data_IF_224283661819
#
_entry.id   IF_224283661819
#
_cell.length_a   1.000
_cell.length_b   1.000
_cell.length_c   1.000
_cell.angle_alpha   90.00
_cell.angle_beta   90.00
_cell.angle_gamma   90.00
#
_symmetry.space_group_name_H-M   'P 1'
#
loop_
_entity.id
_entity.type
_entity.pdbx_description
1 polymer ?
#
# COMPACT_ATOMS: atom_id res chain seq x y z
N UNK A 1 -51.89 20.43 34.99
CA UNK A 1 -51.39 20.06 36.33
C UNK A 1 -51.13 18.70 36.45
N UNK A 2 -49.85 18.63 36.17
CA UNK A 2 -48.68 19.50 36.44
C UNK A 2 -46.92 18.27 35.29
N UNK A 3 -46.48 19.00 34.72
CA UNK A 3 -45.52 18.83 34.42
C UNK A 3 -44.75 18.01 34.41
N UNK A 4 -44.34 16.36 34.01
CA UNK A 4 -42.73 16.40 33.71
C UNK A 4 -42.59 15.31 32.01
N UNK A 5 -42.71 16.49 31.47
CA UNK A 5 -41.66 15.99 30.40
C UNK A 5 -40.36 16.43 30.31
N UNK A 6 -39.61 15.26 30.85
CA UNK A 6 -38.43 15.41 31.36
C UNK A 6 -37.60 15.88 29.97
N UNK A 7 -37.66 16.73 29.22
CA UNK A 7 -36.41 16.78 28.15
C UNK A 7 -35.17 16.53 28.73
N UNK A 8 -34.94 15.88 29.15
CA UNK A 8 -33.19 15.17 29.40
C UNK A 8 -32.85 15.64 27.96
N UNK A 9 -32.28 16.41 27.55
CA UNK A 9 -30.71 16.56 26.96
C UNK A 9 -30.42 15.29 27.11
N UNK A 10 -29.94 13.81 26.10
CA UNK A 10 -29.44 13.02 26.34
C UNK A 10 -27.63 13.09 26.65
N UNK A 11 -27.50 13.73 27.52
CA UNK A 11 -26.04 13.93 27.96
C UNK A 11 -25.08 12.85 28.45
N UNK A 12 -26.37 11.92 28.55
CA UNK A 12 -25.57 10.52 29.14
C UNK A 12 -26.01 9.55 27.71
N UNK A 13 -24.15 8.91 27.18
CA UNK A 13 -24.26 8.05 25.92
C UNK A 13 -25.03 6.91 25.96
N UNK A 14 -26.28 6.47 26.54
CA UNK A 14 -27.17 5.42 26.78
C UNK A 14 -28.04 5.48 25.08
N UNK A 15 -28.61 4.40 25.28
CA UNK A 15 -29.85 3.71 24.30
C UNK A 15 -31.02 4.23 24.70
N UNK A 16 -31.72 4.92 23.95
CA UNK A 16 -33.12 5.52 23.92
C UNK A 16 -33.79 5.16 22.97
N UNK A 17 -35.18 5.17 23.21
CA UNK A 17 -36.14 5.27 22.61
C UNK A 17 -36.12 5.91 21.67
N UNK A 18 -36.17 5.50 19.60
CA UNK A 18 -36.41 6.90 19.06
C UNK A 18 -38.15 7.15 18.84
N UNK A 19 -38.14 8.57 18.88
CA UNK A 19 -39.86 9.09 18.79
C UNK A 19 -39.36 9.77 17.58
N UNK A 20 -40.26 9.16 16.89
CA UNK A 20 -40.82 10.13 15.23
C UNK A 20 -42.30 10.72 15.08
N UNK A 21 -42.66 11.69 15.10
CA UNK A 21 -43.26 12.66 14.45
C UNK A 21 -44.60 11.81 13.64
N UNK A 22 -45.12 12.07 14.39
CA UNK A 22 -46.37 11.02 13.74
C UNK A 22 -47.73 12.14 12.64
N UNK A 23 -47.48 12.32 11.54
CA UNK A 23 -48.34 12.92 10.55
C UNK A 23 -49.56 12.54 10.35
N UNK A 24 -50.55 13.63 10.43
CA UNK A 24 -52.17 13.12 10.18
C UNK A 24 -52.63 14.74 9.60
N UNK A 25 -53.73 14.43 8.63
CA UNK A 25 -54.29 15.87 8.27
C UNK A 25 -54.48 16.63 9.31
N UNK A 26 -54.36 17.91 9.22
CA UNK A 26 -54.99 18.62 9.77
C UNK A 26 -54.15 19.02 11.33
N UNK A 27 -53.01 18.12 11.05
CA UNK A 27 -51.75 18.87 12.30
C UNK A 27 -51.49 19.68 11.81
N UNK A 28 -51.41 20.72 12.95
CA UNK A 28 -50.43 22.01 12.61
C UNK A 28 -48.91 21.90 13.12
N UNK A 29 -48.37 21.69 12.27
CA UNK A 29 -46.87 21.86 11.83
C UNK A 29 -45.82 22.82 12.34
N UNK A 30 -45.06 23.03 13.55
CA UNK A 30 -44.15 24.05 13.84
C UNK A 30 -42.95 23.65 13.23
N UNK A 31 -41.93 25.07 13.59
CA UNK A 31 -40.49 24.46 13.29
C UNK A 31 -39.75 23.32 14.65
N UNK A 32 -40.32 22.93 15.69
CA UNK A 32 -40.27 21.95 16.50
C UNK A 32 -40.61 20.84 16.54
N UNK A 33 -41.52 20.69 15.22
CA UNK A 33 -41.86 19.58 14.98
C UNK A 33 -40.87 18.99 14.11
N UNK A 34 -40.04 19.82 12.87
CA UNK A 34 -39.15 19.54 12.13
C UNK A 34 -38.07 19.65 13.19
N UNK A 35 -37.59 19.81 13.99
CA UNK A 35 -36.03 19.70 14.77
C UNK A 35 -36.49 18.54 15.53
N UNK A 36 -37.30 18.25 16.02
CA UNK A 36 -37.98 16.38 16.18
C UNK A 36 -37.79 15.78 15.10
N UNK A 37 -37.89 15.91 13.83
CA UNK A 37 -37.75 15.02 12.97
C UNK A 37 -36.52 15.09 12.31
N UNK A 38 -35.67 16.19 12.65
CA UNK A 38 -33.87 16.00 11.96
C UNK A 38 -33.27 15.33 12.92
N UNK A 39 -33.43 15.30 14.57
CA UNK A 39 -33.26 14.66 15.35
C UNK A 39 -33.30 13.33 15.33
N UNK A 40 -34.42 12.81 15.26
CA UNK A 40 -35.13 11.60 14.92
C UNK A 40 -34.06 10.68 13.81
N UNK A 41 -33.63 11.39 13.01
CA UNK A 41 -32.98 10.83 11.76
C UNK A 41 -31.13 11.01 12.42
N UNK A 42 -31.08 12.07 12.86
CA UNK A 42 -29.48 12.22 13.19
C UNK A 42 -29.76 11.00 14.23
N UNK A 43 -30.17 10.74 15.18
CA UNK A 43 -29.64 10.13 16.41
C UNK A 43 -29.93 8.61 15.96
N UNK A 44 -31.30 8.30 15.61
CA UNK A 44 -31.24 6.98 14.38
C UNK A 44 -29.79 6.45 13.67
N UNK A 45 -29.07 7.77 12.47
CA UNK A 45 -28.23 7.57 12.38
C UNK A 45 -26.63 7.08 13.19
N UNK A 46 -26.52 8.20 13.70
CA UNK A 46 -25.58 7.86 14.67
C UNK A 46 -25.96 6.36 15.86
N UNK A 47 -26.74 6.10 16.34
CA UNK A 47 -26.90 5.18 17.09
C UNK A 47 -26.59 4.00 16.38
N UNK A 48 -27.16 3.82 14.40
CA UNK A 48 -26.55 2.68 13.86
C UNK A 48 -24.92 2.42 13.34
N UNK A 49 -24.76 3.51 13.61
CA UNK A 49 -23.15 3.37 12.92
C UNK A 49 -22.00 3.22 14.44
N UNK A 50 -22.67 4.02 15.43
CA UNK A 50 -21.90 4.13 16.93
C UNK A 50 -21.69 2.73 17.00
N UNK A 51 -23.09 1.85 16.66
CA UNK A 51 -22.91 0.79 17.15
C UNK A 51 -22.48 -1.06 16.29
N UNK A 52 -22.40 -0.33 15.11
CA UNK A 52 -22.64 -1.19 14.09
C UNK A 52 -20.93 -1.48 13.06
N UNK A 53 -20.40 -0.08 13.21
CA UNK A 53 -19.13 0.54 12.88
C UNK A 53 -17.95 1.45 13.10
N UNK A 54 -18.22 1.26 14.18
CA UNK A 54 -17.42 2.18 16.03
C UNK A 54 -17.04 3.85 14.80
N UNK A 55 -15.74 3.89 15.28
CA UNK A 55 -15.33 5.04 14.92
C UNK A 55 -13.74 5.13 14.41
N UNK A 56 -13.40 6.06 13.52
CA UNK A 56 -12.60 6.30 12.66
C UNK A 56 -12.77 6.85 11.20
N UNK A 57 -11.21 6.85 10.51
CA UNK A 57 -11.63 6.90 9.19
C UNK A 57 -12.10 5.24 8.61
N UNK A 58 -12.89 5.91 7.54
CA UNK A 58 -13.83 4.90 6.68
C UNK A 58 -12.83 4.94 5.19
N UNK A 59 -12.52 6.02 4.89
CA UNK A 59 -12.18 6.45 3.35
C UNK A 59 -11.68 7.78 2.96
N UNK A 60 -10.25 7.32 3.27
CA UNK A 60 -8.98 8.71 2.62
C UNK A 60 -8.31 9.16 3.73
N UNK A 61 -8.93 10.78 3.71
CA UNK A 61 -8.11 11.42 4.57
C UNK A 61 -7.26 11.14 5.25
N UNK A 62 -6.23 11.19 3.91
CA UNK A 62 -4.63 10.97 3.78
C UNK A 62 -4.20 12.45 4.60
N UNK A 63 -2.98 12.42 5.25
CA UNK A 63 -2.30 13.82 5.83
C UNK A 63 -1.26 14.17 4.93
N UNK A 64 -1.41 14.80 3.57
CA UNK A 64 -0.59 15.17 2.45
C UNK A 64 0.92 15.53 2.87
N UNK A 65 0.72 16.55 4.02
CA UNK A 65 1.46 17.44 4.07
C UNK A 65 1.49 18.19 5.36
N UNK A 66 2.37 18.62 6.33
CA UNK A 66 2.31 19.33 7.59
C UNK A 66 3.38 20.30 7.23
N UNK A 67 3.30 21.44 7.47
CA UNK A 67 4.43 22.43 7.01
C UNK A 67 3.95 23.43 7.80
N UNK A 68 5.40 23.90 8.67
CA UNK A 68 5.00 25.72 9.21
C UNK A 68 5.10 26.87 8.14
N UNK A 69 4.27 27.77 8.91
CA UNK A 69 4.25 29.12 9.00
C UNK A 69 4.38 29.98 9.70
N UNK A 70 4.29 31.23 9.48
CA UNK A 70 4.62 32.15 9.92
C UNK A 70 4.15 32.43 11.52
N UNK A 71 2.88 31.87 11.62
CA UNK A 71 1.63 31.89 12.55
C UNK A 71 1.14 30.49 12.74
N UNK A 72 1.79 29.36 12.45
CA UNK A 72 1.32 27.75 12.91
C UNK A 72 1.70 26.90 11.72
N UNK A 73 0.44 25.76 11.55
CA UNK A 73 0.59 24.83 11.04
C UNK A 73 -0.30 24.64 10.01
N UNK A 74 0.04 24.56 8.43
CA UNK A 74 -0.65 24.16 8.01
C UNK A 74 -0.76 22.82 7.26
N UNK A 75 -1.83 22.10 7.29
CA UNK A 75 -1.84 20.77 7.23
C UNK A 75 -3.13 20.77 6.33
N UNK A 76 -2.63 19.82 5.05
CA UNK A 76 -3.45 19.19 3.64
C UNK A 76 -3.73 17.83 3.73
N UNK A 77 -4.96 17.97 3.76
CA UNK A 77 -5.88 16.62 4.03
C UNK A 77 -6.64 16.38 2.79
N UNK A 78 -6.32 15.10 2.35
CA UNK A 78 -7.26 14.49 1.32
C UNK A 78 -8.85 14.33 1.62
N UNK A 79 -9.64 14.54 0.37
CA UNK A 79 -10.95 13.97 0.66
C UNK A 79 -11.22 12.41 1.15
N UNK A 80 -12.05 12.75 1.85
CA UNK A 80 -12.76 11.37 2.58
C UNK A 80 -14.02 11.21 3.56
N UNK A 81 -14.10 10.51 4.20
CA UNK A 81 -14.85 10.00 5.09
C UNK A 81 -14.51 9.49 6.24
N UNK A 82 -14.95 9.61 7.87
CA UNK A 82 -14.95 9.34 8.41
C UNK A 82 -15.98 9.23 9.78
N UNK A 83 -16.35 8.48 10.95
CA UNK A 83 -17.01 8.72 11.71
C UNK A 83 -16.68 8.36 13.04
N UNK A 84 -17.23 9.43 14.10
CA UNK A 84 -16.52 10.20 15.42
C UNK A 84 -17.21 9.18 16.71
N UNK A 85 -16.47 9.16 17.34
CA UNK A 85 -16.65 8.47 18.38
C UNK A 85 -17.82 8.74 19.15
N UNK A 86 -19.02 9.39 18.23
CA UNK A 86 -20.82 9.50 18.58
C UNK A 86 -21.23 8.73 17.75
N UNK A 87 -20.64 8.23 16.95
CA UNK A 87 -21.38 7.69 15.13
C UNK A 87 -21.74 8.95 14.30
N UNK A 88 -21.03 9.99 14.48
CA UNK A 88 -21.74 11.25 13.63
C UNK A 88 -20.55 10.99 12.51
N UNK A 89 -21.21 11.17 11.02
CA UNK A 89 -20.51 11.39 9.59
C UNK A 89 -19.53 12.49 9.56
N UNK A 90 -18.62 12.41 9.43
CA UNK A 90 -17.50 13.78 8.95
C UNK A 90 -16.83 13.22 7.68
N UNK A 91 -17.47 14.50 6.93
CA UNK A 91 -16.76 14.70 5.51
C UNK A 91 -15.60 15.43 4.52
N UNK A 92 -14.97 15.05 4.20
CA UNK A 92 -13.99 16.00 3.74
C UNK A 92 -14.09 16.22 2.21
N UNK A 93 -14.94 17.05 1.43
CA UNK A 93 -15.15 17.30 -0.20
C UNK A 93 -13.69 17.22 -0.97
N UNK A 94 -13.10 17.47 -0.78
CA UNK A 94 -12.06 17.77 -1.33
C UNK A 94 -10.92 17.97 -0.40
N UNK A 95 -9.38 17.75 -1.33
CA UNK A 95 -8.59 18.22 -0.68
C UNK A 95 -7.99 19.32 -0.14
N UNK A 96 -8.44 19.56 0.88
CA UNK A 96 -8.13 20.87 2.12
C UNK A 96 -7.04 21.43 2.95
N UNK A 97 -6.53 22.37 2.90
CA UNK A 97 -5.52 22.67 3.68
C UNK A 97 -6.18 23.82 5.17
N UNK A 98 -5.90 23.18 6.05
CA UNK A 98 -6.01 24.32 7.45
C UNK A 98 -4.87 24.13 8.28
N UNK A 99 -5.00 25.67 8.52
CA UNK A 99 -4.17 26.54 9.47
C UNK A 99 -4.70 26.08 10.78
N UNK A 100 -3.97 25.64 11.55
CA UNK A 100 -3.71 25.36 13.27
C UNK A 100 -2.30 25.92 13.85
N UNK A 101 -3.20 26.42 14.89
CA UNK A 101 -2.05 27.08 16.07
C UNK A 101 -0.19 26.33 16.22
N UNK A 102 0.22 27.40 16.39
CA UNK A 102 1.87 26.71 16.33
C UNK A 102 1.76 25.87 17.45
N UNK A 103 2.37 24.66 17.41
CA UNK A 103 2.71 23.46 18.55
C UNK A 103 3.90 24.25 19.37
N UNK A 104 3.63 23.76 20.62
CA UNK A 104 4.61 24.26 21.78
C UNK A 104 5.64 22.54 21.98
N UNK A 105 5.22 22.19 21.08
CA UNK A 105 6.41 20.80 21.94
C UNK A 105 6.86 20.14 19.98
N UNK A 106 7.86 19.60 19.71
CA UNK A 106 8.32 19.13 18.60
C UNK A 106 7.57 17.56 17.95
N UNK A 107 6.66 17.65 18.86
CA UNK A 107 5.47 15.90 18.41
C UNK A 107 4.25 16.38 18.55
N UNK A 108 3.26 16.16 17.58
CA UNK A 108 2.00 16.94 17.24
C UNK A 108 1.32 15.42 16.97
N UNK A 109 0.30 16.10 17.72
CA UNK A 109 -1.00 14.39 17.14
C UNK A 109 -2.00 15.24 16.34
N UNK A 110 -2.86 14.68 15.57
CA UNK A 110 -3.64 15.32 14.34
C UNK A 110 -5.37 14.63 14.84
N UNK A 111 -5.86 15.62 15.07
CA UNK A 111 -7.54 15.24 15.02
C UNK A 111 -9.03 15.84 14.28
N UNK A 112 -9.58 14.84 13.29
CA UNK A 112 -10.66 15.31 13.10
C UNK A 112 -11.87 15.67 14.20
N UNK A 113 -12.56 16.28 13.53
CA UNK A 113 -13.97 16.42 14.66
C UNK A 113 -15.18 16.49 13.68
N UNK A 114 -16.24 16.42 14.11
CA UNK A 114 -17.81 17.08 13.60
C UNK A 114 -17.68 18.17 14.19
N UNK A 115 -18.48 19.09 13.02
CA UNK A 115 -19.12 20.31 13.92
C UNK A 115 -19.88 21.35 12.74
N UNK A 116 -20.17 21.85 13.10
CA UNK A 116 -21.81 22.48 12.64
C UNK A 116 -21.77 24.39 12.46
N UNK A 117 -21.70 24.70 11.50
CA UNK A 117 -21.90 26.16 10.72
C UNK A 117 -23.13 26.14 10.58
N UNK A 118 -23.95 27.59 11.22
CA UNK A 118 -25.19 28.10 10.12
C UNK A 118 -24.48 28.85 9.58
N UNK A 119 -25.26 29.06 8.28
CA UNK A 119 -25.29 29.69 6.98
C UNK A 119 -26.21 30.30 6.84
N UNK A 120 -26.82 31.34 5.14
CA UNK A 120 -27.52 31.83 4.63
C UNK A 120 -28.43 32.20 5.62
N UNK A 121 -27.69 33.41 6.39
CA UNK A 121 -28.48 34.39 6.89
C UNK A 121 -29.45 34.73 6.12
N UNK A 122 -30.94 35.11 6.98
CA UNK A 122 -32.68 35.67 6.42
C UNK A 122 -33.22 36.63 7.10
N UNK A 123 -33.88 37.33 6.76
CA UNK A 123 -34.72 38.36 7.28
C UNK A 123 -35.98 37.72 8.23
N UNK A 124 -36.33 37.65 9.14
CA UNK A 124 -37.59 36.85 9.77
C UNK A 124 -38.54 38.22 10.05
N UNK A 125 -39.36 38.10 9.41
CA UNK A 125 -40.79 38.89 9.55
C UNK A 125 -41.41 38.93 11.00
N UNK A 126 -41.65 39.98 11.00
CA UNK A 126 -42.45 40.34 12.32
C UNK A 126 -43.03 39.77 13.39
N UNK A 127 -41.69 39.81 14.29
CA UNK A 127 -41.76 39.66 15.71
C UNK A 127 -42.46 40.95 16.25
N UNK A 128 -43.59 40.88 16.68
CA UNK A 128 -43.91 42.28 17.34
C UNK A 128 -43.39 42.60 18.78
N UNK A 129 -42.51 43.49 18.15
CA UNK A 129 -41.47 44.31 19.79
C UNK A 129 -40.07 44.25 19.91
N UNK A 130 -39.86 43.88 18.54
CA UNK A 130 -38.35 44.00 18.94
C UNK A 130 -37.69 45.03 17.54
N UNK A 131 -36.75 45.97 18.25
CA UNK A 131 -35.85 46.90 17.39
C UNK A 131 -34.33 46.58 17.26
N UNK A 132 -34.66 46.68 15.70
CA UNK A 132 -33.54 46.57 14.78
C UNK A 132 -32.83 45.00 14.40
N UNK A 133 -32.78 44.60 13.21
CA UNK A 133 -31.87 43.46 12.33
C UNK A 133 -31.72 42.32 13.12
N UNK A 134 -32.51 41.79 12.87
CA UNK A 134 -32.03 40.23 13.99
C UNK A 134 -32.50 39.07 12.59
N UNK A 135 -31.78 38.86 11.47
CA UNK A 135 -31.11 38.18 10.59
C UNK A 135 -30.57 36.95 11.29
N UNK A 136 -31.79 36.05 10.59
CA UNK A 136 -31.12 34.72 11.51
C UNK A 136 -30.32 33.82 10.71
N UNK A 137 -29.80 32.43 10.41
CA UNK A 137 -29.58 31.72 9.89
C UNK A 137 -30.62 30.95 9.62
N UNK A 138 -30.66 30.54 7.95
CA UNK A 138 -31.58 29.76 7.72
C UNK A 138 -31.46 27.96 7.15
N UNK A 139 -29.99 27.89 7.43
CA UNK A 139 -29.47 26.33 7.08
C UNK A 139 -28.00 26.07 8.05
N UNK A 140 -27.86 24.90 8.63
CA UNK A 140 -26.89 24.15 9.22
C UNK A 140 -26.23 23.29 8.01
N UNK A 141 -24.72 23.79 8.31
CA UNK A 141 -24.06 22.98 7.54
C UNK A 141 -22.63 22.02 8.39
N UNK A 142 -22.61 20.62 8.17
CA UNK A 142 -21.89 19.68 8.58
C UNK A 142 -20.95 20.15 8.09
N UNK A 143 -19.92 20.27 8.93
CA UNK A 143 -18.20 20.43 8.72
C UNK A 143 -17.26 19.83 9.62
N UNK A 144 -16.11 19.98 9.01
CA UNK A 144 -15.49 19.52 9.94
C UNK A 144 -14.43 20.16 10.66
N UNK A 145 -14.08 20.49 12.01
CA UNK A 145 -12.43 21.02 12.40
C UNK A 145 -11.27 20.23 12.82
N UNK A 146 -10.59 20.43 12.25
CA UNK A 146 -8.93 20.24 12.66
C UNK A 146 -8.37 20.46 13.71
N UNK A 147 -7.85 19.54 14.54
CA UNK A 147 -6.98 19.99 15.71
C UNK A 147 -5.85 18.91 15.87
N UNK A 148 -4.77 19.85 16.37
CA UNK A 148 -3.33 19.26 16.98
C UNK A 148 -3.71 19.23 18.77
N UNK A 149 -2.83 18.21 19.56
CA UNK A 149 -2.28 17.83 20.42
C UNK A 149 -1.21 17.27 21.01
N UNK A 150 -0.37 17.58 22.32
CA UNK A 150 0.49 17.29 22.28
C UNK A 150 0.77 15.92 22.77
N UNK A 151 -0.37 15.01 23.02
CA UNK A 151 -0.21 13.92 23.58
C UNK A 151 -1.16 12.83 22.66
N UNK A 152 -0.83 11.80 22.31
CA UNK A 152 -1.99 10.79 21.92
C UNK A 152 -2.90 10.46 22.35
N UNK A 153 -3.85 10.16 21.81
CA UNK A 153 -5.38 9.43 22.46
C UNK A 153 -4.94 8.47 23.60
N UNK A 154 -5.81 8.76 24.50
CA UNK A 154 -5.54 8.03 26.08
C UNK A 154 -6.00 6.80 25.67
N UNK A 155 -6.83 6.32 24.98
CA UNK A 155 -6.92 4.79 23.90
C UNK A 155 -6.84 4.32 22.74
N UNK A 156 -5.61 4.70 22.45
CA UNK A 156 -5.54 3.24 21.43
C UNK A 156 -6.93 2.66 20.72
N UNK A 157 -7.56 2.61 19.51
CA UNK A 157 -8.45 1.68 18.95
C UNK A 157 -8.23 0.25 18.84
N UNK A 158 -8.21 -0.45 20.06
CA UNK A 158 -7.86 -1.87 19.78
C UNK A 158 -8.59 -2.60 18.97
N UNK A 159 -7.67 -3.69 18.38
CA UNK A 159 -8.72 -4.83 17.58
C UNK A 159 -9.39 -5.53 18.77
N UNK A 160 -10.72 -5.73 18.42
CA UNK A 160 -11.24 -6.98 19.67
C UNK A 160 -10.52 -8.61 19.58
N UNK A 161 -9.87 -8.55 20.97
CA UNK A 161 -9.20 -9.67 20.92
C UNK A 161 -10.27 -11.13 20.85
N UNK A 162 -10.01 -11.71 19.95
CA UNK A 162 -11.01 -13.28 19.78
C UNK A 162 -10.00 -14.35 20.21
N UNK A 163 -10.55 -14.84 21.23
CA UNK A 163 -10.06 -15.87 21.83
C UNK A 163 -10.36 -17.22 21.55
N UNK A 164 -9.09 -18.02 20.62
CA UNK A 164 -8.99 -18.90 20.21
C UNK A 164 -9.01 -20.16 20.57
N UNK A 165 -8.50 -20.10 21.40
CA UNK A 165 -7.52 -21.11 21.95
C UNK A 165 -8.52 -22.39 22.91
N UNK A 166 -9.71 -22.02 22.88
CA UNK A 166 -10.63 -23.70 23.00
C UNK A 166 -10.87 -24.11 21.46
N UNK A 167 -10.82 -23.42 20.26
CA UNK A 167 -11.04 -24.21 19.11
C UNK A 167 -9.86 -25.22 18.91
N UNK A 168 -9.56 -26.48 18.48
CA UNK A 168 -8.99 -27.29 17.64
C UNK A 168 -8.78 -27.47 16.39
N UNK A 169 -8.00 -26.58 15.43
CA UNK A 169 -7.86 -26.13 14.08
C UNK A 169 -8.24 -27.36 13.26
N UNK A 170 -7.76 -28.74 13.59
CA UNK A 170 -7.96 -30.13 13.20
C UNK A 170 -9.52 -30.65 12.74
N UNK A 171 -9.90 -30.69 13.73
CA UNK A 171 -11.53 -31.11 14.06
C UNK A 171 -12.74 -30.35 14.35
N UNK A 172 -12.46 -28.53 15.04
CA UNK A 172 -13.64 -27.56 15.10
C UNK A 172 -14.24 -27.69 13.47
N UNK A 173 -15.42 -27.86 13.91
CA UNK A 173 -16.79 -27.84 12.59
C UNK A 173 -16.43 -25.82 12.57
N UNK A 174 -16.37 -25.45 11.20
CA UNK A 174 -16.39 -23.68 11.41
C UNK A 174 -17.51 -23.53 11.10
N UNK A 175 -19.11 -23.43 11.20
CA UNK A 175 -19.94 -23.13 11.77
C UNK A 175 -19.82 -23.15 13.25
N UNK A 176 -19.78 -24.30 13.96
CA UNK A 176 -19.54 -24.12 15.71
C UNK A 176 -18.74 -23.55 16.03
N UNK A 177 -17.52 -23.22 15.38
CA UNK A 177 -16.54 -21.67 15.35
C UNK A 177 -17.10 -20.46 15.40
N UNK A 178 -17.66 -20.51 14.38
CA UNK A 178 -18.29 -19.12 14.08
C UNK A 178 -19.08 -18.94 14.59
N UNK A 179 -20.24 -19.33 15.61
CA UNK A 179 -21.18 -19.22 16.60
C UNK A 179 -20.68 -18.78 17.67
N UNK A 180 -19.25 -19.62 17.78
CA UNK A 180 -18.76 -19.92 19.47
C UNK A 180 -17.95 -18.54 19.33
N UNK A 181 -17.41 -17.66 18.63
CA UNK A 181 -17.12 -16.25 18.11
C UNK A 181 -17.84 -15.23 18.48
N UNK A 182 -18.89 -15.62 17.83
CA UNK A 182 -19.94 -14.51 17.58
C UNK A 182 -20.54 -14.26 18.87
N UNK A 183 -20.58 -15.61 19.90
CA UNK A 183 -21.35 -15.35 21.41
C UNK A 183 -20.18 -15.16 22.16
N UNK A 184 -18.90 -14.93 21.97
CA UNK A 184 -18.02 -14.66 22.81
C UNK A 184 -17.94 -12.83 22.57
N UNK A 185 -17.95 -12.45 21.56
CA UNK A 185 -17.42 -11.53 20.94
C UNK A 185 -18.96 -10.55 21.57
N UNK A 186 -20.09 -10.77 21.07
CA UNK A 186 -21.34 -10.17 22.14
C UNK A 186 -21.62 -10.10 23.55
N UNK A 187 -20.77 -11.34 24.23
CA UNK A 187 -20.62 -11.57 25.85
C UNK A 187 -19.65 -10.28 26.07
N UNK A 188 -18.61 -10.25 25.93
CA UNK A 188 -17.78 -9.08 25.93
C UNK A 188 -18.20 -7.75 26.01
N UNK A 189 -19.18 -7.35 25.27
CA UNK A 189 -19.67 -6.11 24.21
C UNK A 189 -20.83 -6.01 24.67
N UNK A 190 -21.32 -6.38 25.82
CA UNK A 190 -22.99 -6.59 25.93
C UNK A 190 -23.47 -5.45 26.84
N UNK A 191 -21.97 -5.14 27.79
CA UNK A 191 -22.79 -3.95 28.56
C UNK A 191 -21.40 -3.06 28.31
N UNK A 192 -22.09 -1.48 28.23
CA UNK A 192 -21.17 -0.75 28.13
C UNK A 192 -21.59 -0.09 26.93
N UNK A 193 -22.03 1.42 27.31
CA UNK A 193 -21.99 2.17 25.24
C UNK A 193 -20.70 3.11 25.24
N UNK A 194 -20.29 2.83 24.22
CA UNK A 194 -18.85 3.49 23.57
C UNK A 194 -19.30 5.05 24.21
N UNK A 195 -18.75 5.81 25.46
CA UNK A 195 -19.21 6.91 26.10
C UNK A 195 -17.96 7.37 25.96
N UNK A 196 -17.77 8.00 24.64
CA UNK A 196 -16.31 8.98 24.14
C UNK A 196 -16.44 9.80 24.49
N UNK A 197 -15.70 10.68 25.82
CA UNK A 197 -15.43 11.78 26.53
C UNK A 197 -15.14 12.69 25.41
N UNK A 198 -14.27 11.88 24.20
CA UNK A 198 -13.46 12.69 23.31
C UNK A 198 -13.96 11.95 22.10
N UNK A 199 -14.71 12.76 20.58
CA UNK A 199 -15.58 12.40 19.64
C UNK A 199 -14.35 12.32 18.44
N UNK A 200 -13.16 12.75 18.74
CA UNK A 200 -12.38 13.29 17.53
C UNK A 200 -11.87 12.25 17.16
N UNK A 201 -11.63 12.16 15.86
CA UNK A 201 -10.89 10.89 15.13
C UNK A 201 -9.38 10.96 14.95
N UNK A 202 -8.63 9.71 15.28
CA UNK A 202 -7.36 10.34 15.18
C UNK A 202 -6.65 10.46 13.66
N UNK A 203 -5.67 11.34 13.31
CA UNK A 203 -5.37 11.05 12.40
C UNK A 203 -4.25 10.52 12.02
N UNK A 204 -3.06 10.85 13.05
CA UNK A 204 -1.80 10.38 12.79
C UNK A 204 -0.58 11.42 14.08
N UNK A 205 0.45 10.67 14.29
CA UNK A 205 1.14 11.63 15.07
C UNK A 205 2.09 11.96 14.50
N UNK A 206 2.79 13.40 14.29
CA UNK A 206 3.94 13.85 13.46
C UNK A 206 4.83 14.76 14.32
N UNK A 207 6.27 14.27 14.49
CA UNK A 207 7.03 15.10 14.35
C UNK A 207 7.97 15.61 13.65
N UNK A 208 8.78 16.78 14.38
CA UNK A 208 9.33 18.16 13.56
C UNK A 208 10.84 17.78 13.24
N UNK A 209 11.06 17.56 12.48
CA UNK A 209 12.83 17.14 11.72
C UNK A 209 13.31 18.72 12.22
N UNK A 210 14.88 18.47 12.01
CA UNK A 210 15.53 19.79 12.41
C UNK A 210 15.77 20.46 10.57
N UNK A 211 14.99 20.10 10.17
CA UNK A 211 15.26 20.83 8.90
C UNK A 211 13.50 21.81 9.22
N UNK A 212 12.99 21.56 10.12
CA UNK A 212 12.18 22.20 10.24
C UNK A 212 10.54 21.50 9.41
N UNK A 213 10.42 20.64 8.85
CA UNK A 213 9.34 19.37 7.86
C UNK A 213 8.71 18.82 9.11
N UNK A 214 7.78 18.19 9.06
CA UNK A 214 6.73 17.43 9.42
C UNK A 214 6.86 16.10 9.35
N UNK A 215 7.33 14.78 9.77
CA UNK A 215 7.31 13.84 9.24
C UNK A 215 6.63 12.93 9.92
N UNK A 216 5.56 11.76 9.61
CA UNK A 216 5.08 10.96 10.67
C UNK A 216 5.90 9.92 11.58
N UNK A 217 5.41 9.82 12.31
CA UNK A 217 5.99 8.86 13.57
C UNK A 217 5.82 7.88 13.58
N UNK A 218 7.08 7.13 13.11
CA UNK A 218 6.88 5.59 12.85
C UNK A 218 6.87 4.73 13.38
N UNK A 219 6.73 5.01 14.93
CA UNK A 219 6.03 4.05 16.06
C UNK A 219 4.47 4.53 16.29
N UNK A 220 3.89 5.77 16.09
CA UNK A 220 2.45 5.83 15.67
C UNK A 220 1.90 4.67 14.44
N UNK A 221 2.67 4.38 13.62
CA UNK A 221 2.36 3.60 12.61
C UNK A 221 1.97 1.92 12.88
N UNK A 222 3.03 1.82 14.21
CA UNK A 222 2.81 0.70 14.83
C UNK A 222 2.72 -0.02 16.58
N UNK A 223 2.20 0.76 17.28
CA UNK A 223 1.65 0.96 18.70
C UNK A 223 0.22 1.44 18.89
N UNK A 224 0.10 2.78 17.87
CA UNK A 224 -1.54 3.74 17.67
C UNK A 224 -1.65 4.16 16.73
N UNK A 225 -1.68 3.02 15.58
CA UNK A 225 -2.19 3.56 14.50
C UNK A 225 -2.88 4.03 14.20
N UNK A 226 -3.17 4.70 13.04
CA UNK A 226 -4.72 5.82 12.67
C UNK A 226 -5.64 4.94 12.79
N UNK A 227 -6.90 5.81 13.25
CA UNK A 227 -8.16 5.34 13.77
C UNK A 227 -8.87 4.29 12.54
N UNK A 228 -9.02 3.40 12.23
CA UNK A 228 -10.13 3.41 11.47
C UNK A 228 -11.41 2.80 11.43
N UNK A 229 -12.59 3.10 10.85
CA UNK A 229 -13.71 2.45 11.34
C UNK A 229 -13.51 1.01 10.24
N UNK A 230 -13.58 0.06 11.12
CA UNK A 230 -13.44 -1.74 10.77
C UNK A 230 -14.94 -2.24 10.34
N UNK A 231 -14.77 -2.32 8.60
CA UNK A 231 -15.84 -2.37 8.00
C UNK A 231 -15.64 -4.22 8.37
N UNK A 232 -16.99 -4.88 8.16
CA UNK A 232 -17.74 -6.08 8.09
C UNK A 232 -17.11 -6.40 6.87
N UNK A 233 -16.43 -6.16 5.90
CA UNK A 233 -15.31 -6.69 4.66
C UNK A 233 -14.11 -6.57 5.01
N UNK A 234 -13.92 -5.83 5.50
CA UNK A 234 -12.31 -5.49 6.35
C UNK A 234 -11.91 -7.03 7.50
N UNK A 235 -13.02 -6.74 8.38
CA UNK A 235 -12.80 -7.75 9.44
C UNK A 235 -12.84 -9.66 8.55
N UNK A 236 -13.82 -9.68 7.72
CA UNK A 236 -14.23 -10.66 6.84
C UNK A 236 -13.23 -11.08 5.98
N UNK A 237 -12.27 -10.27 5.64
CA UNK A 237 -11.02 -10.57 4.90
C UNK A 237 -9.96 -10.78 5.20
N UNK A 238 -9.62 -10.14 6.68
CA UNK A 238 -8.43 -10.41 7.45
C UNK A 238 -8.84 -11.79 8.13
N UNK A 239 -9.96 -12.24 8.64
CA UNK A 239 -10.07 -13.51 8.93
C UNK A 239 -10.36 -14.84 7.79
N UNK A 240 -10.72 -14.39 6.25
CA UNK A 240 -10.46 -15.46 5.59
C UNK A 240 -9.20 -15.57 5.04
N UNK A 241 -7.78 -14.21 4.91
CA UNK A 241 -6.84 -14.35 5.10
C UNK A 241 -6.16 -15.07 5.89
N UNK A 242 -6.19 -14.51 7.58
CA UNK A 242 -6.34 -15.42 8.04
C UNK A 242 -6.44 -17.31 8.65
N UNK A 243 -7.44 -17.53 7.85
CA UNK A 243 -8.07 -18.60 7.81
C UNK A 243 -7.41 -19.51 6.38
N UNK A 244 -6.57 -18.58 5.57
CA UNK A 244 -6.31 -19.01 4.04
C UNK A 244 -4.97 -19.23 4.59
N UNK A 245 -4.08 -18.24 5.06
CA UNK A 245 -2.86 -18.98 5.79
C UNK A 245 -2.34 -19.95 6.60
N UNK A 246 -2.31 -20.85 6.03
CA UNK A 246 -1.81 -22.48 6.25
C UNK A 246 -0.31 -22.66 6.86
N UNK A 247 0.26 -21.56 6.76
CA UNK A 247 1.92 -21.62 7.23
C UNK A 247 1.87 -21.09 8.53
N UNK A 248 1.62 -19.88 8.57
CA UNK A 248 1.87 -19.00 10.30
C UNK A 248 0.75 -18.06 10.28
N UNK A 249 -0.44 -18.40 10.19
CA UNK A 249 -1.61 -17.72 10.60
C UNK A 249 -1.18 -16.53 11.68
N UNK A 250 -0.62 -17.19 13.03
CA UNK A 250 -0.76 -16.58 14.03
C UNK A 250 0.72 -15.98 14.52
N UNK A 251 1.29 -15.82 13.83
CA UNK A 251 2.62 -15.28 13.60
C UNK A 251 3.62 -15.07 14.84
N UNK A 252 3.17 -16.85 15.55
CA UNK A 252 3.95 -17.56 16.28
C UNK A 252 4.92 -18.02 16.07
N UNK A 253 5.95 -16.87 17.38
CA UNK A 253 7.34 -17.26 16.45
C UNK A 253 7.16 -19.22 16.38
N UNK A 254 7.36 -19.67 15.66
CA UNK A 254 8.14 -20.63 14.95
C UNK A 254 9.11 -20.93 15.56
N UNK A 255 9.22 -21.46 17.16
CA UNK A 255 10.67 -21.58 17.72
C UNK A 255 11.22 -22.20 16.45
N UNK A 256 12.49 -21.44 15.81
CA UNK A 256 13.33 -22.22 14.50
C UNK A 256 13.50 -23.78 15.16
N UNK A 257 13.08 -24.10 14.35
CA UNK A 257 12.45 -25.84 14.78
C UNK A 257 13.91 -26.22 15.75
N UNK A 258 13.46 -26.12 16.76
CA UNK A 258 14.51 -26.49 18.20
C UNK A 258 14.75 -28.02 17.75
N UNK A 259 16.21 -27.89 16.87
CA UNK A 259 16.83 -28.80 15.69
C UNK A 259 16.42 -29.98 16.58
N UNK A 260 15.37 -30.50 16.24
CA UNK A 260 14.66 -32.01 16.88
C UNK A 260 15.59 -32.97 16.40
N UNK A 261 16.88 -33.28 17.14
CA UNK A 261 17.88 -34.25 17.30
C UNK A 261 16.82 -35.63 17.14
N UNK A 262 16.70 -36.00 16.03
CA UNK A 262 15.42 -37.01 15.87
C UNK A 262 15.35 -37.91 17.18
N UNK A 263 14.92 -38.54 17.73
CA UNK A 263 14.50 -39.40 18.75
C UNK A 263 14.63 -40.61 18.40
N UNK A 264 14.48 -41.13 17.05
CA UNK A 264 14.51 -42.31 16.44
C UNK A 264 14.64 -41.83 15.13
N UNK A 265 15.44 -43.11 14.94
CA UNK A 265 15.49 -43.44 12.77
C UNK A 265 13.91 -42.85 12.10
N UNK A 266 12.96 -43.47 12.78
CA UNK A 266 11.54 -42.65 11.84
C UNK A 266 12.32 -40.86 11.60
N UNK A 267 12.25 -40.70 12.80
CA UNK A 267 12.30 -39.10 12.69
C UNK A 267 13.36 -38.27 11.84
N UNK A 268 14.81 -38.81 11.43
CA UNK A 268 15.91 -39.09 10.51
C UNK A 268 15.02 -39.21 9.07
N UNK A 269 14.64 -40.33 8.99
CA UNK A 269 13.82 -40.49 7.39
C UNK A 269 12.55 -39.20 7.16
N UNK A 270 11.98 -39.00 8.08
CA UNK A 270 11.08 -38.03 8.02
C UNK A 270 11.60 -36.45 6.87
N UNK A 271 12.84 -35.99 8.01
CA UNK A 271 13.73 -34.82 8.03
C UNK A 271 14.37 -35.44 6.94
N UNK A 272 15.16 -36.16 6.45
CA UNK A 272 15.56 -36.71 5.11
C UNK A 272 14.34 -36.48 3.89
N UNK A 273 13.28 -37.06 4.05
CA UNK A 273 12.86 -36.84 2.79
C UNK A 273 12.32 -35.49 2.62
N UNK A 274 11.79 -34.68 3.82
CA UNK A 274 11.56 -33.29 3.68
C UNK A 274 13.07 -32.04 2.74
N UNK A 275 13.92 -32.33 3.58
CA UNK A 275 15.59 -32.06 2.45
C UNK A 275 15.28 -32.69 1.62
N UNK A 276 14.74 -33.81 0.59
CA UNK A 276 14.83 -34.30 -0.30
C UNK A 276 13.72 -33.07 -1.59
N UNK A 277 12.86 -33.38 -0.57
CA UNK A 277 11.95 -32.66 -0.96
C UNK A 277 11.80 -30.92 -1.80
N UNK A 278 12.56 -30.23 -0.88
CA UNK A 278 12.91 -28.82 -0.68
C UNK A 278 14.47 -28.34 -1.85
N UNK A 279 14.95 -29.77 -1.80
CA UNK A 279 15.88 -29.97 -2.87
C UNK A 279 15.53 -30.04 -4.41
N UNK A 280 14.43 -30.64 -4.32
CA UNK A 280 13.70 -31.18 -5.63
C UNK A 280 13.17 -29.63 -5.90
N UNK A 281 12.43 -28.94 -4.63
CA UNK A 281 12.02 -27.71 -5.49
C UNK A 281 12.62 -26.55 -5.73
N UNK A 282 14.01 -26.22 -5.04
CA UNK A 282 14.86 -25.50 -5.46
C UNK A 282 15.47 -26.01 -6.69
N UNK A 283 16.03 -27.03 -7.06
CA UNK A 283 16.44 -27.90 -8.82
C UNK A 283 15.43 -27.12 -9.76
N UNK A 284 13.73 -27.28 -9.47
CA UNK A 284 13.11 -27.03 -10.27
C UNK A 284 13.22 -25.30 -10.82
N UNK A 285 13.07 -24.54 -9.71
CA UNK A 285 13.33 -23.27 -9.70
C UNK A 285 14.57 -22.88 -10.35
N UNK A 286 15.39 -23.05 -10.48
CA UNK A 286 16.76 -22.97 -10.85
C UNK A 286 16.83 -23.45 -12.08
N UNK A 287 16.24 -24.39 -12.63
CA UNK A 287 16.17 -24.78 -14.05
C UNK A 287 15.37 -24.25 -15.07
N UNK A 288 14.52 -23.71 -14.21
CA UNK A 288 13.36 -22.53 -14.72
C UNK A 288 14.12 -21.02 -14.96
N UNK A 289 14.67 -20.58 -13.90
CA UNK A 289 15.62 -19.35 -14.00
C UNK A 289 16.50 -19.54 -14.80
N UNK A 290 17.23 -21.01 -15.23
CA UNK A 290 18.37 -21.25 -16.18
C UNK A 290 17.64 -21.21 -17.97
N UNK A 291 16.51 -21.88 -17.87
CA UNK A 291 16.00 -21.65 -19.28
C UNK A 291 15.61 -20.36 -19.71
N UNK A 292 14.94 -19.16 -18.89
CA UNK A 292 14.45 -18.20 -18.84
C UNK A 292 15.79 -17.49 -19.30
N UNK A 293 16.47 -17.59 -18.71
CA UNK A 293 18.35 -16.43 -18.81
C UNK A 293 18.20 -16.79 -20.37
N UNK A 294 18.99 -18.06 -20.35
CA UNK A 294 19.24 -18.29 -22.04
C UNK A 294 18.44 -18.06 -23.01
N UNK A 295 17.03 -17.96 -22.89
CA UNK A 295 16.45 -17.62 -23.82
C UNK A 295 16.25 -16.29 -23.71
N UNK A 296 16.55 -15.23 -22.89
CA UNK A 296 16.53 -13.70 -23.02
C UNK A 296 17.70 -13.36 -23.31
N UNK A 297 19.01 -13.70 -22.95
CA UNK A 297 20.12 -13.33 -23.57
C UNK A 297 20.47 -13.80 -25.33
N UNK A 298 19.61 -14.91 -25.77
CA UNK A 298 19.75 -15.05 -27.29
C UNK A 298 19.27 -13.92 -27.98
N UNK A 299 17.68 -13.59 -26.97
CA UNK A 299 17.20 -12.60 -27.93
C UNK A 299 17.51 -11.24 -27.74
N UNK A 300 17.99 -11.12 -26.31
CA UNK A 300 18.90 -9.58 -26.30
C UNK A 300 19.65 -9.72 -27.60
N UNK A 301 21.10 -10.41 -27.64
CA UNK A 301 21.68 -10.17 -28.71
C UNK A 301 21.23 -10.35 -29.96
N UNK A 302 20.21 -11.11 -30.48
CA UNK A 302 19.46 -10.71 -31.67
C UNK A 302 19.57 -9.39 -32.10
N UNK A 303 18.77 -8.90 -30.96
CA UNK A 303 17.68 -7.29 -30.99
C UNK A 303 19.41 -6.66 -31.40
N UNK A 304 20.12 -6.16 -30.58
CA UNK A 304 21.27 -5.20 -30.00
C UNK A 304 21.94 -5.52 -31.37
N UNK A 305 22.17 -6.47 -32.23
CA UNK A 305 23.32 -6.63 -33.19
C UNK A 305 22.52 -6.33 -34.41
N UNK A 306 21.14 -6.73 -34.56
CA UNK A 306 20.42 -6.08 -35.38
C UNK A 306 20.59 -4.98 -35.32
N UNK A 307 20.17 -4.10 -34.25
CA UNK A 307 20.07 -2.10 -34.38
C UNK A 307 21.94 -1.81 -34.45
N UNK A 308 22.47 -2.82 -34.04
CA UNK A 308 24.19 -2.28 -34.28
C UNK A 308 24.07 -2.04 -35.64
N UNK A 309 23.79 -3.37 -36.73
CA UNK A 309 24.13 -3.46 -37.51
C UNK A 309 23.46 -2.44 -38.60
N UNK A 310 23.00 -1.95 -38.10
CA UNK A 310 21.66 -0.33 -39.25
C UNK A 310 22.33 0.63 -38.60
N UNK A 311 23.09 1.07 -37.49
CA UNK A 311 23.74 2.02 -37.22
C UNK A 311 25.06 2.07 -37.53
N UNK A 312 25.81 1.06 -37.62
CA UNK A 312 27.06 0.91 -38.45
C UNK A 312 27.02 0.88 -40.07
N UNK A 313 25.70 0.34 -41.01
CA UNK A 313 26.04 0.26 -42.14
C UNK A 313 26.17 1.85 -42.60
N UNK A 314 25.88 2.88 -42.39
CA UNK A 314 26.12 4.49 -43.13
C UNK A 314 27.90 3.79 -43.09
N UNK A 315 28.16 3.85 -42.23
CA UNK A 315 29.46 4.23 -41.74
C UNK A 315 30.98 2.97 -41.92
N UNK A 316 30.74 1.96 -42.28
CA UNK A 316 31.16 0.56 -42.33
C UNK A 316 30.84 -0.68 -42.95
N UNK A 317 30.93 -1.03 -44.28
CA UNK A 317 30.25 -2.19 -44.69
C UNK A 317 30.44 -3.45 -44.34
N UNK A 318 31.77 -3.12 -43.42
CA UNK A 318 32.79 -4.77 -43.10
C UNK A 318 32.02 -4.59 -41.77
N UNK A 319 31.64 -3.87 -41.13
CA UNK A 319 31.43 -3.48 -39.43
C UNK A 319 29.68 -4.36 -39.10
N UNK A 320 29.31 -3.66 -40.49
CA UNK A 320 27.94 -3.76 -40.27
C UNK A 320 27.21 -4.95 -41.18
N UNK A 321 28.52 -5.76 -41.73
CA UNK A 321 28.20 -7.57 -42.36
C UNK A 321 28.51 -8.05 -41.12
N UNK A 322 29.47 -7.70 -40.28
CA UNK A 322 30.01 -8.79 -39.18
C UNK A 322 29.04 -8.30 -37.93
N UNK A 323 28.22 -7.67 -37.91
CA UNK A 323 27.40 -7.75 -36.77
C UNK A 323 25.63 -8.09 -37.33
N UNK A 324 25.66 -8.26 -38.80
CA UNK A 324 24.32 -9.05 -39.54
C UNK A 324 24.94 -10.24 -39.37
N UNK A 325 25.66 -10.77 -39.32
CA UNK A 325 26.26 -12.17 -39.39
C UNK A 325 26.07 -13.00 -37.85
N UNK A 326 26.37 -11.98 -37.26
CA UNK A 326 26.29 -12.19 -35.56
C UNK A 326 24.34 -12.63 -34.80
N UNK A 327 23.98 -11.55 -35.89
CA UNK A 327 22.27 -11.73 -35.43
C UNK A 327 22.10 -12.77 -36.49
N UNK A 328 22.10 -13.06 -37.36
CA UNK A 328 21.41 -14.29 -38.42
C UNK A 328 21.60 -15.95 -37.37
N UNK A 329 23.17 -16.17 -37.20
CA UNK A 329 23.99 -17.28 -36.44
C UNK A 329 23.19 -17.44 -35.32
N UNK A 330 22.72 -16.27 -34.19
CA UNK A 330 21.69 -16.49 -33.13
C UNK A 330 20.51 -16.45 -33.38
N UNK A 331 19.48 -16.04 -34.66
CA UNK A 331 18.33 -16.71 -34.91
C UNK A 331 18.09 -17.86 -35.57
N UNK A 332 18.90 -18.59 -36.08
CA UNK A 332 19.06 -20.27 -36.66
C UNK A 332 18.89 -20.61 -35.74
N UNK A 333 19.45 -20.74 -33.90
CA UNK A 333 19.95 -21.34 -33.07
C UNK A 333 18.75 -21.09 -31.83
N UNK A 334 17.80 -20.45 -32.23
CA UNK A 334 17.06 -19.31 -31.00
C UNK A 334 16.26 -20.70 -30.30
N UNK A 335 15.68 -21.41 -31.26
CA UNK A 335 14.54 -22.49 -30.29
C UNK A 335 15.23 -23.54 -29.80
N UNK A 336 16.67 -23.67 -29.78
CA UNK A 336 17.24 -24.67 -29.43
C UNK A 336 18.02 -24.52 -28.23
N UNK A 337 17.65 -23.12 -27.69
CA UNK A 337 19.04 -22.88 -26.90
C UNK A 337 18.32 -22.57 -25.46
N UNK A 338 17.43 -24.01 -24.52
CA UNK A 338 17.35 -24.04 -22.88
C UNK A 338 18.17 -24.98 -22.50
N UNK A 339 19.26 -25.26 -23.51
CA UNK A 339 20.29 -26.12 -22.64
C UNK A 339 21.78 -25.68 -22.81
N UNK A 340 22.32 -25.90 -21.86
CA UNK A 340 23.92 -25.19 -21.77
C UNK A 340 24.67 -25.63 -22.28
N UNK A 341 24.68 -26.99 -22.63
CA UNK A 341 25.87 -27.56 -23.79
C UNK A 341 25.50 -26.77 -25.11
N UNK A 342 24.01 -26.66 -25.68
CA UNK A 342 23.87 -25.65 -26.54
C UNK A 342 24.30 -24.59 -26.70
N UNK A 343 24.58 -24.14 -25.47
CA UNK A 343 24.38 -22.30 -25.70
C UNK A 343 26.12 -22.25 -25.71
N UNK A 344 26.70 -22.63 -25.03
CA UNK A 344 28.07 -22.62 -24.57
C UNK A 344 28.63 -22.74 -26.11
N UNK A 345 28.28 -23.86 -26.97
CA UNK A 345 28.54 -24.14 -28.13
C UNK A 345 28.48 -23.01 -29.03
N UNK A 346 27.35 -22.38 -29.02
CA UNK A 346 27.08 -21.40 -29.60
C UNK A 346 27.90 -20.35 -29.64
N UNK A 347 28.16 -19.75 -28.34
CA UNK A 347 28.85 -18.57 -27.90
C UNK A 347 30.69 -18.92 -28.56
N UNK A 348 31.10 -20.08 -28.50
CA UNK A 348 32.32 -20.37 -28.90
C UNK A 348 32.57 -19.95 -30.04
N UNK A 349 31.46 -20.24 -31.19
CA UNK A 349 31.47 -20.33 -32.65
C UNK A 349 30.96 -18.90 -32.57
N UNK A 350 30.43 -18.07 -32.14
CA UNK A 350 30.00 -16.54 -32.21
C UNK A 350 31.41 -16.02 -31.75
N UNK A 351 32.44 -16.15 -30.82
CA UNK A 351 33.43 -15.59 -30.15
C UNK A 351 34.61 -15.29 -31.39
N UNK A 352 34.54 -15.63 -32.58
CA UNK A 352 35.62 -14.96 -33.65
C UNK A 352 35.01 -13.91 -34.06
N UNK A 353 33.71 -13.66 -34.51
CA UNK A 353 33.25 -12.81 -35.02
C UNK A 353 33.18 -11.26 -33.89
N UNK A 354 32.77 -12.06 -32.70
CA UNK A 354 32.72 -10.96 -31.42
C UNK A 354 34.14 -9.89 -31.60
N UNK A 355 35.38 -10.79 -31.83
CA UNK A 355 36.65 -10.59 -31.35
C UNK A 355 36.86 -9.88 -33.13
N UNK A 356 36.53 -9.89 -34.24
CA UNK A 356 36.89 -9.57 -35.50
C UNK A 356 35.95 -8.35 -35.31
N UNK A 357 34.59 -7.78 -34.93
CA UNK A 357 34.15 -6.75 -35.24
C UNK A 357 34.43 -5.74 -34.49
N UNK A 358 36.23 -6.03 -33.28
CA UNK A 358 36.14 -5.38 -32.81
C UNK A 358 37.44 -4.24 -33.88
N UNK A 359 38.13 -4.50 -34.83
CA UNK A 359 38.84 -3.73 -35.83
C UNK A 359 38.10 -2.96 -37.05
N UNK A 360 36.92 -3.58 -37.54
CA UNK A 360 36.08 -2.53 -38.40
C UNK A 360 35.21 -1.20 -37.07
N UNK A 361 35.63 -1.40 -36.22
CA UNK A 361 34.91 0.12 -35.30
C UNK A 361 35.92 0.75 -34.94
N UNK A 362 37.58 0.26 -34.96
CA UNK A 362 38.52 1.59 -34.36
C UNK A 362 38.14 2.75 -34.93
N UNK A 363 37.78 2.73 -36.24
CA UNK A 363 37.87 4.49 -36.81
C UNK A 363 36.36 4.57 -37.08
N UNK A 364 35.24 3.94 -36.48
CA UNK A 364 33.91 4.32 -36.29
C UNK A 364 33.51 4.90 -35.12
N UNK A 365 33.93 4.19 -34.20
CA UNK A 365 33.26 4.61 -32.64
C UNK A 365 33.75 5.02 -31.80
N UNK A 366 33.80 5.70 -30.72
CA UNK A 366 34.74 6.25 -29.63
C UNK A 366 35.49 5.52 -28.97
N UNK A 367 36.60 5.69 -28.84
CA UNK A 367 37.81 4.97 -27.93
C UNK A 367 37.09 4.37 -26.58
N UNK A 368 35.97 5.18 -26.25
CA UNK A 368 36.40 4.88 -24.18
C UNK A 368 34.91 3.54 -24.68
N UNK A 369 34.41 3.53 -25.87
CA UNK A 369 33.15 2.85 -26.18
C UNK A 369 33.70 1.28 -26.62
N UNK A 370 34.83 1.24 -27.51
CA UNK A 370 35.42 0.66 -27.76
C UNK A 370 35.86 -0.01 -27.29
N UNK A 371 36.95 -0.03 -26.03
CA UNK A 371 37.35 -0.13 -24.60
C UNK A 371 36.22 -1.00 -24.09
N UNK A 372 35.30 -0.75 -23.24
CA UNK A 372 34.16 -1.07 -23.05
C UNK A 372 33.91 -2.69 -23.85
N UNK A 373 34.10 -2.37 -24.52
CA UNK A 373 33.57 -3.70 -25.38
C UNK A 373 34.61 -5.03 -25.53
N UNK A 374 35.83 -4.93 -26.27
CA UNK A 374 36.89 -5.37 -26.10
C UNK A 374 36.85 -5.70 -25.03
N UNK A 375 36.69 -5.27 -23.62
CA UNK A 375 36.69 -5.49 -22.62
C UNK A 375 35.76 -6.79 -22.00
N UNK A 376 34.40 -6.64 -22.75
CA UNK A 376 33.57 -7.58 -22.05
C UNK A 376 33.74 -8.58 -23.54
N UNK A 377 34.36 -8.26 -24.45
CA UNK A 377 34.58 -9.90 -25.33
C UNK A 377 35.63 -10.81 -24.61
N UNK A 378 36.38 -10.15 -24.24
CA UNK A 378 37.96 -10.43 -23.63
C UNK A 378 37.30 -11.26 -22.52
N UNK A 379 36.37 -10.81 -21.26
CA UNK A 379 35.71 -11.62 -20.27
C UNK A 379 34.77 -12.62 -20.72
N UNK A 380 34.31 -12.21 -21.55
CA UNK A 380 33.53 -13.41 -22.33
C UNK A 380 34.50 -14.53 -22.77
N UNK A 381 35.30 -14.12 -23.58
CA UNK A 381 36.48 -15.00 -23.75
C UNK A 381 36.98 -16.20 -22.06
N UNK A 382 37.42 -15.75 -21.43
CA UNK A 382 37.77 -16.24 -20.68
C UNK A 382 36.95 -17.13 -19.94
N UNK A 383 35.51 -16.59 -19.79
CA UNK A 383 34.67 -17.42 -19.34
C UNK A 383 34.55 -19.00 -19.90
N UNK A 384 34.09 -18.74 -21.53
CA UNK A 384 34.28 -19.78 -22.34
C UNK A 384 35.67 -21.03 -22.02
N UNK A 385 36.86 -20.17 -22.26
CA UNK A 385 38.38 -21.21 -22.28
C UNK A 385 38.23 -21.69 -20.65
N UNK A 386 37.96 -21.18 -19.69
CA UNK A 386 37.73 -21.67 -18.39
C UNK A 386 36.75 -22.78 -17.98
N UNK A 387 35.44 -22.52 -19.03
CA UNK A 387 34.36 -23.56 -18.60
C UNK A 387 33.46 -23.16 -17.27
N UNK A 388 33.65 -21.71 -17.16
CA UNK A 388 33.04 -20.78 -15.67
C UNK A 388 31.66 -21.54 -15.36
N UNK A 389 31.25 -20.93 -14.14
CA UNK A 389 29.35 -21.40 -13.85
C UNK A 389 28.61 -20.84 -15.05
N UNK A 390 27.48 -21.42 -15.86
CA UNK A 390 26.89 -20.78 -16.64
C UNK A 390 25.75 -19.42 -16.40
N UNK A 391 25.88 -19.42 -14.84
CA UNK A 391 25.56 -17.88 -14.84
C UNK A 391 26.43 -17.11 -14.64
N UNK A 392 27.40 -16.72 -14.42
CA UNK A 392 28.85 -16.22 -15.14
C UNK A 392 29.10 -16.25 -16.46
N UNK A 393 29.15 -17.28 -17.25
CA UNK A 393 28.72 -17.38 -18.67
C UNK A 393 28.08 -16.31 -19.46
N UNK A 394 26.43 -16.42 -18.68
CA UNK A 394 25.43 -15.82 -19.12
C UNK A 394 25.64 -14.35 -18.83
N UNK A 395 26.33 -14.09 -17.82
CA UNK A 395 26.53 -12.62 -17.19
C UNK A 395 27.37 -11.73 -18.03
N UNK A 396 28.92 -12.45 -18.53
CA UNK A 396 29.96 -12.21 -19.36
C UNK A 396 29.14 -12.20 -20.64
N UNK A 397 28.09 -12.67 -21.15
CA UNK A 397 27.51 -12.67 -22.26
C UNK A 397 26.28 -11.30 -22.67
N UNK A 398 25.78 -11.13 -21.29
CA UNK A 398 25.15 -10.19 -21.87
C UNK A 398 25.95 -8.79 -21.44
N UNK A 399 26.90 -8.48 -20.94
CA UNK A 399 27.78 -7.20 -21.03
C UNK A 399 28.56 -7.51 -22.60
N UNK A 400 28.49 -8.21 -23.06
CA UNK A 400 29.38 -7.99 -24.07
C UNK A 400 27.66 -7.37 -25.07
N UNK A 401 26.72 -7.78 -25.00
CA UNK A 401 25.22 -7.16 -25.73
C UNK A 401 25.22 -5.71 -25.41
N UNK A 402 25.02 -5.70 -23.98
CA UNK A 402 25.39 -4.15 -23.76
C UNK A 402 26.28 -3.09 -24.14
N UNK A 403 27.28 -3.71 -23.96
CA UNK A 403 28.48 -2.84 -24.38
C UNK A 403 28.11 -2.34 -26.18
N UNK A 404 27.65 -3.76 -26.56
CA UNK A 404 27.99 -3.56 -28.15
C UNK A 404 26.62 -2.40 -28.54
N UNK A 405 25.28 -2.53 -27.73
CA UNK A 405 24.14 -1.33 -27.63
C UNK A 405 25.00 -0.05 -27.26
N UNK A 406 25.40 0.10 -26.48
CA UNK A 406 26.50 1.44 -26.09
C UNK A 406 27.09 2.12 -26.65
N UNK A 407 27.64 1.16 -28.15
CA UNK A 407 28.64 1.87 -29.24
C UNK A 407 28.35 3.09 -29.20
N UNK A 408 29.43 4.48 -29.48
CA UNK A 408 29.07 5.42 -29.56
C UNK A 408 29.68 5.97 -30.99
N UNK A 409 29.30 6.47 -31.97
CA UNK A 409 29.55 6.48 -33.11
C UNK A 409 30.39 7.86 -33.16
N UNK A 410 31.73 8.16 -33.71
CA UNK A 410 32.45 9.34 -33.93
C UNK A 410 31.69 10.01 -35.01
N UNK A 411 31.34 11.40 -34.55
CA UNK A 411 30.80 12.72 -35.12
C UNK A 411 32.04 12.77 -35.72
N UNK A 412 31.92 13.04 -37.16
CA UNK A 412 32.06 13.19 -38.35
C UNK A 412 33.28 12.51 -39.16
N UNK A 413 32.27 10.73 -38.89
CA UNK A 413 32.59 10.21 -40.53
C UNK A 413 31.89 10.17 -41.45
N UNK A 414 32.50 10.60 -42.50
CA UNK A 414 31.91 10.35 -43.75
C UNK A 414 31.21 9.12 -44.16
N UNK A 415 29.90 9.30 -44.41
CA UNK A 415 29.30 7.67 -44.84
C UNK A 415 30.48 7.14 -46.06
N UNK A 416 30.66 6.11 -46.46
CA UNK A 416 31.00 5.14 -47.33
C UNK A 416 29.99 5.07 -48.42
N UNK A 417 30.79 5.69 -49.35
CA UNK A 417 29.86 5.78 -50.65
C UNK A 417 29.44 4.85 -51.73
#
# INVERSE_FOLDING_TARGET
>A
MTRDGDYTTNETGGLSQFKKNRFFKGKLMTPRDMEAEQEYHAERLETITRFLDGSGIVHGLEVQSVSETETGLDVTLDAGFALDGRGRPIVVEQVTTKSLPEPTADEVHLFIQYSEVAVETVPVPDTDGAIDDEAVPNRDVEVFELTHREEPPETPTEPPTLDLSEFDPETADAQAVTRALTAQYHAEHRTGTPDTDDPAVYLGGFERQPDGRWDPIATAATEIGKQYAADHDLLFAALAAHLADTDNPHQTPVSDQTEERPDDLTGIVKRLRAMEETVGELEAERDTMQTYLLRKTVKDRVRFFETLSDRLEPHTGEGARITREIAELSRDNHAATTREDVYRAQLSALLDYLVRLGEPLESVVTEESLERYLKAVSRLQSQIDENGPLLELIDAHDQVCEAAESLEILVGVVPEA
#
